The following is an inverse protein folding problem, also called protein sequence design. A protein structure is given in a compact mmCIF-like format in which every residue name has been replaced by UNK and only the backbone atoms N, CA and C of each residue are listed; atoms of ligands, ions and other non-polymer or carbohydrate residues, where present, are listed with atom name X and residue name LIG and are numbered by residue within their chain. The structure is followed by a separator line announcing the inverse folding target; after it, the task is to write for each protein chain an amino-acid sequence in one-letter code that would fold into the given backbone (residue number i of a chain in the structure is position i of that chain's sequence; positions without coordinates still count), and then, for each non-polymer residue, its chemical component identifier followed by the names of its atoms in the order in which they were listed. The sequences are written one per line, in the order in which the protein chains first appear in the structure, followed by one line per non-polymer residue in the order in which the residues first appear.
data_IF_137140161969
#
_entry.id   IF_137140161969
#
_cell.length_a   1.000
_cell.length_b   1.000
_cell.length_c   1.000
_cell.angle_alpha   90.00
_cell.angle_beta   90.00
_cell.angle_gamma   90.00
#
_symmetry.space_group_name_H-M   'P 1'
#
loop_
_entity.id
_entity.type
_entity.pdbx_description
1 polymer ?
#
# COMPACT_ATOMS: atom_id res chain seq x y z
N UNK A 1 -24.73 28.87 -10.77
CA UNK A 1 -24.16 27.77 -10.35
C UNK A 1 -23.72 28.13 -8.91
N UNK A 2 -23.42 27.71 -8.06
CA UNK A 2 -23.42 28.39 -6.69
C UNK A 2 -22.31 28.23 -6.51
N UNK A 3 -21.68 28.87 -6.39
CA UNK A 3 -19.82 28.78 -5.89
C UNK A 3 -19.92 28.59 -4.03
N UNK A 4 -19.77 27.25 -3.76
CA UNK A 4 -20.04 26.34 -2.51
C UNK A 4 -18.49 26.89 -1.28
N UNK A 5 -17.99 27.56 -2.10
CA UNK A 5 -16.43 28.47 -1.49
C UNK A 5 -15.37 26.99 -1.61
N UNK A 6 -14.40 26.94 -0.79
CA UNK A 6 -13.21 25.77 -1.04
C UNK A 6 -13.76 24.33 -0.08
N UNK A 7 -13.36 23.52 -0.78
CA UNK A 7 -13.76 22.05 -0.51
C UNK A 7 -13.14 22.13 1.14
N UNK A 8 -13.69 22.09 2.11
CA UNK A 8 -13.54 21.49 3.20
C UNK A 8 -13.88 20.39 3.95
N UNK A 9 -14.94 20.05 3.46
CA UNK A 9 -14.98 18.59 3.81
C UNK A 9 -16.34 17.36 2.63
N UNK A 10 -15.97 16.39 2.67
CA UNK A 10 -16.38 15.64 1.30
C UNK A 10 -15.98 14.09 2.29
N UNK A 11 -17.46 13.26 2.09
CA UNK A 11 -17.62 12.11 1.86
C UNK A 11 -16.50 11.43 3.43
N UNK A 12 -16.68 12.34 4.22
CA UNK A 12 -15.52 12.11 5.95
C UNK A 12 -14.41 12.21 5.56
N UNK A 13 -13.93 12.95 5.03
CA UNK A 13 -12.34 13.53 4.52
C UNK A 13 -12.82 14.97 4.87
N UNK A 14 -11.98 15.27 5.55
CA UNK A 14 -11.50 16.80 5.84
C UNK A 14 -10.53 16.86 5.32
N UNK A 15 -10.55 18.38 4.40
CA UNK A 15 -9.58 18.95 4.12
C UNK A 15 -9.09 20.63 4.55
N UNK A 16 -7.83 20.38 5.02
CA UNK A 16 -7.23 21.35 5.20
C UNK A 16 -6.20 22.31 4.20
N UNK A 17 -6.69 23.49 4.55
CA UNK A 17 -5.24 24.30 3.39
C UNK A 17 -3.96 25.28 4.45
N UNK A 18 -3.29 25.08 3.76
CA UNK A 18 -2.04 26.22 3.99
C UNK A 18 -1.12 26.16 2.82
N UNK A 19 0.07 27.16 3.39
CA UNK A 19 1.27 27.54 2.71
C UNK A 19 1.86 26.89 2.14
N UNK A 20 1.81 25.58 2.99
CA UNK A 20 2.56 24.16 2.56
C UNK A 20 1.66 23.73 1.64
N UNK A 21 0.49 23.20 1.93
CA UNK A 21 -0.09 21.81 0.85
C UNK A 21 -1.45 21.76 1.83
N UNK A 22 -1.73 20.72 1.10
CA UNK A 22 -3.28 20.27 1.41
C UNK A 22 -3.14 19.16 2.41
N UNK A 23 -3.62 19.54 3.32
CA UNK A 23 -3.81 18.42 4.46
C UNK A 23 -4.93 17.52 4.45
N UNK A 24 -5.51 16.12 4.10
CA UNK A 24 -6.27 15.62 4.29
C UNK A 24 -6.29 14.58 5.75
N UNK A 25 -7.65 14.82 5.84
CA UNK A 25 -7.88 13.80 7.47
C UNK A 25 -8.64 13.23 7.35
N UNK A 26 -9.44 12.10 8.36
CA UNK A 26 -10.53 11.36 8.21
C UNK A 26 -10.92 11.89 10.20
N UNK A 27 -10.49 13.11 11.09
CA UNK A 27 -10.54 13.03 12.51
C UNK A 27 -12.13 12.95 13.17
N UNK A 28 -12.73 13.15 12.29
CA UNK A 28 -14.45 13.35 12.75
C UNK A 28 -15.07 11.68 12.31
N UNK A 29 -14.93 11.61 11.40
CA UNK A 29 -14.96 9.47 10.85
C UNK A 29 -14.42 8.81 12.21
N UNK A 30 -12.84 9.14 12.56
CA UNK A 30 -12.29 8.14 13.35
C UNK A 30 -13.18 8.58 14.92
N UNK A 31 -13.14 9.46 15.51
CA UNK A 31 -13.92 9.88 16.69
C UNK A 31 -15.60 9.47 17.09
N UNK A 32 -16.32 9.37 15.63
CA UNK A 32 -17.55 8.86 15.31
C UNK A 32 -17.57 7.74 15.43
N UNK A 33 -16.66 6.92 14.59
CA UNK A 33 -16.57 5.54 14.60
C UNK A 33 -16.79 5.14 16.38
N UNK A 34 -15.15 5.68 17.19
CA UNK A 34 -14.76 5.45 18.11
C UNK A 34 -16.35 5.85 19.55
N UNK A 35 -16.88 6.50 19.05
CA UNK A 35 -18.17 6.73 19.80
C UNK A 35 -18.88 5.42 19.64
N UNK A 36 -19.19 5.26 18.16
CA UNK A 36 -20.36 4.19 18.13
C UNK A 36 -20.16 2.74 18.82
N UNK A 37 -19.11 2.38 19.32
CA UNK A 37 -18.49 1.53 19.74
C UNK A 37 -18.36 1.44 21.17
N UNK A 38 -18.22 2.33 21.53
CA UNK A 38 -18.09 3.42 23.18
C UNK A 38 -16.28 2.82 23.28
N UNK A 39 -16.08 3.04 22.92
CA UNK A 39 -13.85 3.26 22.88
C UNK A 39 -13.30 4.62 22.67
N UNK A 40 -14.37 5.56 22.85
CA UNK A 40 -13.87 7.15 23.31
C UNK A 40 -12.39 7.01 24.24
N UNK A 41 -12.76 6.14 25.43
CA UNK A 41 -11.90 6.63 26.71
C UNK A 41 -11.22 4.86 26.36
N UNK A 42 -11.15 4.28 25.75
CA UNK A 42 -10.33 3.16 25.57
C UNK A 42 -8.59 3.92 25.64
N UNK A 43 -8.13 2.96 26.19
CA UNK A 43 -6.35 2.91 26.43
C UNK A 43 -5.39 2.68 25.00
N UNK A 44 -5.15 3.95 24.75
CA UNK A 44 -4.29 3.91 22.76
C UNK A 44 -3.20 2.78 22.96
N UNK A 45 -2.83 2.28 22.00
CA UNK A 45 -1.73 1.33 21.80
C UNK A 45 -1.05 2.01 20.69
N UNK A 46 0.50 1.51 19.99
CA UNK A 46 1.02 2.17 19.78
C UNK A 46 1.08 1.64 18.19
N UNK A 47 0.35 0.07 18.08
CA UNK A 47 1.21 -0.55 16.81
C UNK A 47 -0.85 -1.08 16.66
N UNK A 48 -0.51 -0.89 15.30
CA UNK A 48 -2.00 -1.38 14.82
C UNK A 48 -2.49 -2.95 14.84
N UNK A 49 -1.40 -3.34 14.46
CA UNK A 49 -1.47 -5.32 14.82
C UNK A 49 0.01 -5.32 15.57
N UNK A 50 0.17 -6.84 15.52
CA UNK A 50 1.27 -7.27 16.82
C UNK A 50 2.07 -7.93 15.99
N UNK A 51 3.01 -7.64 16.16
CA UNK A 51 4.66 -8.19 15.58
C UNK A 51 4.01 -9.96 15.30
N UNK A 52 4.65 -10.46 14.60
CA UNK A 52 4.19 -12.17 14.20
C UNK A 52 3.61 -12.59 14.94
N UNK A 53 2.04 -12.01 14.44
CA UNK A 53 0.46 -12.57 14.61
C UNK A 53 0.60 -13.54 14.29
N UNK A 54 -0.57 -14.28 15.01
CA UNK A 54 -1.42 -15.63 14.47
C UNK A 54 -2.65 -15.81 14.15
N UNK A 55 -2.51 -14.83 13.14
CA UNK A 55 -4.13 -14.49 12.69
C UNK A 55 -4.44 -15.48 11.75
N UNK A 56 -4.89 -16.12 11.49
CA UNK A 56 -5.64 -17.58 10.71
C UNK A 56 -7.14 -18.05 11.10
N UNK A 57 -7.46 -18.96 9.81
CA UNK A 57 -8.50 -20.00 10.21
C UNK A 57 -7.97 -21.28 11.33
N UNK A 58 -8.78 -21.18 12.12
CA UNK A 58 -7.88 -22.52 13.00
C UNK A 58 -9.42 -23.44 13.32
N UNK A 59 -9.26 -24.54 13.38
CA UNK A 59 -10.11 -25.94 13.45
C UNK A 59 -11.41 -25.22 14.80
N UNK A 60 -10.06 -24.72 16.03
CA UNK A 60 -10.81 -25.25 17.39
C UNK A 60 -10.66 -23.37 17.76
N UNK A 61 -11.24 -22.32 16.45
CA UNK A 61 -11.24 -20.69 16.76
C UNK A 61 -12.81 -20.96 17.49
N UNK A 62 -12.49 -19.99 18.55
CA UNK A 62 -14.17 -19.51 19.18
C UNK A 62 -14.28 -18.56 18.22
N UNK A 63 -15.56 -18.88 17.89
CA UNK A 63 -17.07 -17.95 16.95
C UNK A 63 -16.64 -16.42 17.56
N UNK A 64 -16.93 -15.83 16.74
CA UNK A 64 -17.53 -14.41 17.45
C UNK A 64 -18.47 -13.85 16.41
N UNK A 65 -19.71 -13.04 16.70
CA UNK A 65 -20.81 -11.99 15.98
C UNK A 65 -19.61 -12.04 14.60
N UNK A 66 -20.79 -12.49 13.72
CA UNK A 66 -20.15 -12.21 12.30
C UNK A 66 -20.64 -10.47 12.22
N UNK A 67 -21.96 -10.37 12.92
CA UNK A 67 -22.28 -9.33 11.92
C UNK A 67 -22.01 -8.20 12.81
N UNK A 68 -21.20 -8.03 13.52
CA UNK A 68 -20.49 -6.93 14.67
C UNK A 68 -19.52 -6.63 14.00
N UNK A 69 -19.01 -7.88 13.70
CA UNK A 69 -17.22 -7.79 12.80
C UNK A 69 -17.20 -7.38 11.69
N UNK A 70 -17.99 -7.29 10.71
CA UNK A 70 -18.73 -6.79 9.42
C UNK A 70 -19.02 -5.76 9.69
N UNK A 71 -20.30 -4.76 10.41
CA UNK A 71 -20.21 -3.48 10.90
C UNK A 71 -18.69 -3.16 11.44
N UNK A 72 -17.90 -3.25 11.77
CA UNK A 72 -16.51 -3.02 12.59
C UNK A 72 -15.24 -2.37 10.97
N UNK A 73 -15.12 -3.79 10.61
CA UNK A 73 -14.24 -3.98 9.24
C UNK A 73 -14.71 -3.14 8.09
N UNK A 74 -15.59 -3.10 7.76
CA UNK A 74 -16.52 -1.85 6.98
C UNK A 74 -15.65 -0.35 6.84
N UNK A 75 -16.25 -0.16 7.99
CA UNK A 75 -16.04 1.41 8.40
C UNK A 75 -14.10 1.82 7.94
N UNK A 76 -13.58 0.43 8.60
CA UNK A 76 -12.02 0.45 8.44
C UNK A 76 -11.38 0.47 7.47
N UNK A 77 -12.27 -0.49 6.19
CA UNK A 77 -11.83 -0.54 4.73
C UNK A 77 -12.16 1.09 4.12
N UNK A 78 -12.84 1.45 4.75
CA UNK A 78 -13.28 3.26 4.30
C UNK A 78 -11.55 4.10 4.98
N UNK A 79 -11.89 3.97 5.94
CA UNK A 79 -10.90 4.60 6.57
C UNK A 79 -8.99 4.18 5.76
N UNK A 80 -9.09 3.41 5.46
CA UNK A 80 -7.80 3.15 5.11
C UNK A 80 -7.54 3.93 3.28
N UNK A 81 -8.13 4.44 2.98
CA UNK A 81 -8.19 5.32 1.64
C UNK A 81 -7.45 6.78 2.20
N UNK A 82 -7.29 6.58 3.12
CA UNK A 82 -6.46 7.99 3.66
C UNK A 82 -5.48 7.61 4.94
N UNK A 83 -5.63 6.46 5.30
CA UNK A 83 -4.63 6.22 6.48
C UNK A 83 -4.03 4.66 6.24
N UNK A 84 -3.07 5.24 5.26
CA UNK A 84 -1.80 4.22 4.78
C UNK A 84 -1.10 3.24 5.61
N UNK A 85 -1.02 3.68 6.85
CA UNK A 85 -0.43 3.02 8.15
C UNK A 85 -1.41 1.72 8.55
N UNK A 86 -2.64 1.43 8.07
CA UNK A 86 -3.32 0.99 8.50
C UNK A 86 -3.98 -0.25 7.31
N UNK A 87 -3.24 0.08 6.38
CA UNK A 87 -4.02 -0.43 5.11
C UNK A 87 -3.20 -2.39 5.31
N UNK A 88 -2.05 -2.00 5.87
CA UNK A 88 -2.33 -3.90 6.11
C UNK A 88 -3.14 -4.48 7.28
N UNK A 89 -3.15 -3.95 8.21
CA UNK A 89 -3.84 -4.51 9.18
C UNK A 89 -5.42 -4.63 8.52
N UNK A 90 -5.62 -3.94 8.05
CA UNK A 90 -7.38 -3.92 7.36
C UNK A 90 -7.29 -4.22 6.12
N UNK A 91 -6.30 -5.10 5.25
CA UNK A 91 -6.31 -6.03 4.75
C UNK A 91 -6.21 -7.78 5.37
N UNK A 92 -6.23 -7.94 6.82
CA UNK A 92 -5.28 -8.61 7.27
C UNK A 92 -6.90 -9.07 7.99
N UNK A 93 -7.55 -8.77 8.66
CA UNK A 93 -8.91 -8.55 9.28
C UNK A 93 -9.86 -8.97 8.48
N UNK A 94 -9.99 -8.28 7.49
CA UNK A 94 -11.15 -8.32 5.89
C UNK A 94 -11.56 -9.60 5.42
N UNK A 95 -10.08 -10.43 5.76
CA UNK A 95 -9.71 -12.15 5.44
C UNK A 95 -11.05 -12.53 6.09
N UNK A 96 -11.46 -12.60 7.21
CA UNK A 96 -12.18 -13.74 7.97
C UNK A 96 -13.75 -12.88 8.25
N UNK A 97 -14.24 -11.99 7.46
CA UNK A 97 -15.50 -11.54 7.26
C UNK A 97 -16.70 -12.78 7.03
N UNK A 98 -16.01 -13.86 6.42
CA UNK A 98 -17.20 -14.81 6.62
C UNK A 98 -17.23 -15.52 7.91
N UNK A 99 -16.09 -15.87 8.42
CA UNK A 99 -16.42 -16.30 9.63
C UNK A 99 -15.12 -16.75 10.89
N UNK A 100 -15.79 -15.40 11.30
CA UNK A 100 -14.66 -14.51 12.49
C UNK A 100 -14.77 -15.24 13.54
N UNK A 101 -13.17 -14.83 14.56
CA UNK A 101 -13.32 -15.56 15.61
C UNK A 101 -12.85 -14.68 16.52
N UNK A 102 -12.63 -14.84 17.81
CA UNK A 102 -12.53 -13.74 18.92
C UNK A 102 -11.09 -13.14 18.85
N UNK A 103 -10.07 -14.05 18.34
CA UNK A 103 -8.50 -13.51 17.54
C UNK A 103 -8.79 -12.51 16.63
N UNK A 104 -9.55 -12.49 15.77
CA UNK A 104 -10.25 -11.71 14.45
C UNK A 104 -10.71 -10.02 15.62
N UNK A 105 -11.58 -10.62 16.08
CA UNK A 105 -11.86 -9.37 17.20
C UNK A 105 -11.09 -8.89 17.88
N UNK A 106 -10.32 -9.23 18.52
CA UNK A 106 -8.97 -8.41 19.32
C UNK A 106 -8.18 -7.71 18.07
N UNK A 107 -7.98 -8.15 17.21
CA UNK A 107 -7.34 -7.70 16.41
C UNK A 107 -8.05 -6.49 16.00
N UNK A 108 -8.91 -6.47 15.33
CA UNK A 108 -10.21 -5.19 15.07
C UNK A 108 -10.30 -4.09 16.09
N UNK A 109 -9.94 -4.69 17.37
CA UNK A 109 -10.12 -3.76 18.81
C UNK A 109 -8.66 -3.33 18.76
N UNK A 110 -8.05 -3.63 18.29
CA UNK A 110 -6.38 -3.19 18.62
C UNK A 110 -6.48 -2.18 17.21
N UNK A 111 -6.58 -2.25 16.41
CA UNK A 111 -7.02 -1.53 15.23
C UNK A 111 -7.67 0.13 16.18
N UNK A 112 -8.64 -0.15 16.42
CA UNK A 112 -9.58 0.89 17.05
C UNK A 112 -8.47 1.87 18.01
N UNK A 113 -8.34 1.02 18.86
CA UNK A 113 -7.15 1.87 19.84
C UNK A 113 -5.92 2.09 19.28
N UNK A 114 -5.46 1.67 17.92
CA UNK A 114 -4.41 2.68 17.79
C UNK A 114 -4.62 3.81 17.27
N UNK A 115 -5.75 3.92 15.87
CA UNK A 115 -7.00 4.79 15.95
C UNK A 115 -7.34 5.74 17.26
N UNK A 116 -6.97 5.92 18.43
CA UNK A 116 -7.63 6.70 19.03
C UNK A 116 -6.18 7.24 19.68
N UNK A 117 -5.30 6.61 19.20
CA UNK A 117 -3.72 7.32 19.64
C UNK A 117 -3.72 8.60 18.38
N UNK A 118 -3.92 8.52 17.60
CA UNK A 118 -3.70 9.57 16.50
C UNK A 118 -5.17 10.16 15.57
N UNK A 119 -6.09 9.98 16.14
CA UNK A 119 -7.55 10.17 15.08
C UNK A 119 -7.00 11.15 14.12
N UNK A 120 -6.87 12.35 14.04
CA UNK A 120 -6.28 13.41 12.93
C UNK A 120 -4.77 13.21 12.24
N UNK A 121 -4.36 11.69 12.29
CA UNK A 121 -3.48 11.23 11.31
C UNK A 121 -4.20 11.10 10.04
N UNK A 122 -2.88 11.50 9.02
CA UNK A 122 -3.87 11.49 7.64
C UNK A 122 -2.64 11.90 6.33
N UNK A 123 -3.14 12.81 5.34
CA UNK A 123 -2.19 12.77 4.36
C UNK A 123 -1.60 14.65 4.11
N UNK A 124 -0.18 14.36 3.70
CA UNK A 124 -0.08 15.72 3.67
C UNK A 124 0.13 15.84 2.10
N UNK A 125 -0.30 16.55 1.17
CA UNK A 125 0.12 17.08 -0.61
C UNK A 125 0.92 18.23 -0.36
N UNK A 126 2.04 18.48 -0.60
CA UNK A 126 2.77 19.64 -0.70
C UNK A 126 3.40 19.84 -1.67
N UNK A 127 3.39 21.14 -1.98
CA UNK A 127 3.82 21.72 -3.72
C UNK A 127 5.79 21.11 -3.89
N UNK A 128 6.27 20.46 -4.87
CA UNK A 128 7.22 19.61 -4.90
C UNK A 128 7.60 20.77 -6.30
N UNK A 129 9.02 20.78 -6.73
CA UNK A 129 9.43 21.14 -7.97
C UNK A 129 9.71 20.08 -9.23
N UNK A 130 8.93 19.00 -8.73
CA UNK A 130 8.94 17.58 -10.30
C UNK A 130 8.03 17.07 -9.81
N UNK A 131 7.48 15.99 -10.54
CA UNK A 131 6.29 15.23 -10.62
C UNK A 131 6.53 13.93 -11.50
N UNK A 132 7.70 13.36 -11.23
CA UNK A 132 8.25 12.28 -10.98
C UNK A 132 7.28 11.25 -10.31
N UNK A 133 6.98 10.70 -11.32
CA UNK A 133 6.04 9.01 -10.63
C UNK A 133 7.12 8.20 -9.88
N UNK A 134 6.66 7.62 -9.21
CA UNK A 134 7.71 5.93 -8.33
C UNK A 134 6.80 5.40 -7.67
N UNK A 135 7.25 4.14 -7.40
CA UNK A 135 6.23 3.23 -6.89
C UNK A 135 7.52 2.33 -5.88
N UNK A 136 6.65 1.45 -5.07
CA UNK A 136 7.65 0.71 -3.78
C UNK A 136 6.46 -0.46 -4.53
N UNK A 137 7.18 -1.58 -4.35
CA UNK A 137 6.68 -2.61 -4.17
C UNK A 137 7.18 -4.00 -2.69
N UNK A 138 6.65 -4.95 -2.12
CA UNK A 138 7.44 -5.35 -1.56
C UNK A 138 6.47 -6.58 -1.01
N UNK A 139 6.70 -7.61 -0.74
CA UNK A 139 6.01 -9.28 -0.79
C UNK A 139 6.36 -10.16 0.26
N UNK A 140 5.68 -10.36 0.98
CA UNK A 140 5.87 -11.26 2.26
C UNK A 140 5.36 -13.04 1.80
N UNK A 141 6.35 -13.49 1.40
CA UNK A 141 5.99 -14.62 0.96
C UNK A 141 5.69 -15.85 1.41
N UNK A 142 4.47 -16.68 1.44
CA UNK A 142 3.72 -18.01 2.36
C UNK A 142 3.34 -17.38 3.72
N UNK A 143 2.97 -16.03 3.46
CA UNK A 143 2.95 -15.25 5.01
C UNK A 143 1.28 -15.60 5.60
N UNK A 144 1.09 -16.01 4.90
CA UNK A 144 -0.62 -17.10 5.20
C UNK A 144 -0.32 -18.22 5.70
N UNK A 145 -1.13 -18.28 6.98
CA UNK A 145 -0.89 -19.87 8.10
C UNK A 145 -1.68 -20.42 7.10
N UNK A 146 -3.11 -20.02 6.76
CA UNK A 146 -4.11 -20.51 6.03
C UNK A 146 -4.01 -21.74 5.01
N UNK A 147 -3.67 -20.81 4.24
CA UNK A 147 -3.35 -21.06 2.82
C UNK A 147 -1.71 -20.88 2.27
N UNK A 148 -1.01 -20.74 2.55
CA UNK A 148 0.33 -19.96 2.29
C UNK A 148 0.69 -18.99 1.16
N UNK A 149 -0.50 -18.19 0.53
CA UNK A 149 -0.81 -17.17 -0.19
C UNK A 149 0.09 -16.44 0.53
N UNK A 150 0.90 -15.43 -0.63
CA UNK A 150 2.09 -14.28 -0.18
C UNK A 150 0.65 -13.14 0.00
N UNK A 151 1.43 -12.04 0.39
CA UNK A 151 0.68 -10.78 0.84
C UNK A 151 1.89 -9.50 0.19
N UNK A 152 1.00 -8.63 -1.57
CA UNK A 152 1.84 -7.94 -1.41
C UNK A 152 1.41 -6.48 -1.24
N UNK A 153 2.50 -5.66 -0.67
CA UNK A 153 1.82 -4.36 -0.56
C UNK A 153 2.39 -3.62 -1.86
N UNK A 154 2.12 -2.22 -1.92
CA UNK A 154 2.45 -1.21 -2.78
C UNK A 154 2.42 0.20 -2.32
N UNK A 155 3.17 1.05 -2.45
CA UNK A 155 2.88 2.49 -2.48
C UNK A 155 3.62 3.51 -3.84
N UNK A 156 2.83 4.58 -4.30
CA UNK A 156 3.04 5.38 -5.26
C UNK A 156 3.26 6.63 -5.36
N UNK A 157 4.13 7.53 -5.83
CA UNK A 157 4.21 8.79 -5.76
C UNK A 157 4.19 9.28 -6.77
N UNK A 158 3.59 10.74 -6.57
CA UNK A 158 3.33 11.90 -7.62
C UNK A 158 4.64 13.13 -7.52
N UNK A 159 5.25 13.30 -7.66
CA UNK A 159 6.17 14.47 -7.07
C UNK A 159 6.48 14.60 -5.70
N UNK A 160 6.82 13.16 -5.31
CA UNK A 160 7.28 13.11 -3.49
C UNK A 160 5.57 13.26 -3.06
N UNK A 161 4.71 13.34 -3.37
CA UNK A 161 3.34 12.98 -2.70
C UNK A 161 2.95 11.76 -2.88
N UNK A 162 2.26 11.04 -1.60
CA UNK A 162 1.77 9.47 -1.51
C UNK A 162 0.20 10.18 -2.78
N UNK A 163 0.12 8.69 -3.91
CA UNK A 163 -0.97 9.24 -4.11
C UNK A 163 -2.15 7.93 -3.74
N UNK A 164 -1.47 7.06 -4.49
CA UNK A 164 -2.09 5.37 -3.88
C UNK A 164 -0.94 4.05 -3.33
N UNK A 165 -1.66 3.60 -2.78
CA UNK A 165 -1.17 2.63 -1.70
C UNK A 165 -2.24 1.32 -2.13
N UNK A 166 -1.58 -0.08 -1.23
CA UNK A 166 -2.56 -1.29 -0.99
C UNK A 166 -1.61 -1.77 -0.31
N UNK A 167 -2.26 -3.05 0.89
CA UNK A 167 -1.65 -3.93 0.78
C UNK A 167 -2.90 -5.14 0.66
N UNK A 168 -2.23 -6.22 0.24
CA UNK A 168 -3.81 -7.44 -0.53
C UNK A 168 -2.61 -8.40 -0.71
N UNK A 169 -3.63 -9.92 -0.34
CA UNK A 169 -2.80 -11.05 -0.33
C UNK A 169 -3.35 -11.66 -2.08
N UNK A 170 -2.28 -12.04 -1.66
CA UNK A 170 -2.21 -13.05 -3.66
C UNK A 170 -3.39 -14.04 -3.62
N UNK A 171 -3.86 -13.88 -4.76
CA UNK A 171 -5.12 -14.99 -5.27
C UNK A 171 -4.32 -16.35 -5.34
N UNK A 172 -2.84 -16.59 -5.80
CA UNK A 172 -2.47 -17.97 -6.53
C UNK A 172 -1.26 -18.12 -4.86
N UNK A 173 -0.69 -19.08 -4.73
CA UNK A 173 -0.01 -19.86 -4.18
C UNK A 173 1.64 -19.53 -4.81
N UNK A 174 2.60 -18.78 -4.34
CA UNK A 174 3.66 -18.38 -5.11
C UNK A 174 4.80 -19.53 -4.74
N UNK A 175 5.76 -20.00 -5.66
CA UNK A 175 6.14 -21.50 -5.20
C UNK A 175 7.49 -20.51 -5.29
N UNK A 176 7.85 -19.26 -5.33
CA UNK A 176 9.59 -18.84 -4.42
C UNK A 176 9.09 -17.35 -3.76
N UNK A 177 9.96 -16.90 -3.40
CA UNK A 177 9.57 -15.65 -2.52
C UNK A 177 9.75 -14.40 -3.96
N UNK A 178 10.79 -14.62 -5.23
CA UNK A 178 11.25 -14.06 -6.37
C UNK A 178 9.60 -14.06 -6.95
N UNK A 179 9.26 -15.21 -7.23
CA UNK A 179 7.58 -15.09 -8.01
C UNK A 179 6.36 -14.47 -7.08
N UNK A 180 6.60 -14.37 -5.74
CA UNK A 180 5.16 -13.52 -4.80
C UNK A 180 5.78 -12.13 -5.06
N UNK A 181 7.37 -11.66 -4.61
CA UNK A 181 7.55 -9.86 -5.69
C UNK A 181 7.47 -9.88 -7.06
N UNK A 182 7.47 -10.54 -8.29
CA UNK A 182 7.33 -10.17 -9.35
C UNK A 182 6.35 -10.17 -9.52
N UNK A 183 5.26 -11.28 -9.02
CA UNK A 183 3.99 -11.14 -9.12
C UNK A 183 2.92 -9.45 -8.63
N UNK A 184 3.81 -8.97 -7.64
CA UNK A 184 3.58 -7.82 -6.60
C UNK A 184 3.84 -6.75 -7.94
N UNK A 185 4.95 -6.76 -7.95
CA UNK A 185 5.75 -5.75 -9.24
C UNK A 185 4.68 -5.52 -10.78
N UNK A 186 4.05 -6.62 -10.76
CA UNK A 186 3.31 -6.32 -11.96
C UNK A 186 1.84 -5.75 -11.92
N UNK A 187 1.96 -6.00 -10.78
CA UNK A 187 0.09 -5.01 -10.28
C UNK A 187 0.77 -3.71 -10.31
N UNK A 188 2.27 -3.27 -9.05
CA UNK A 188 2.25 -1.67 -9.29
C UNK A 188 2.60 -1.58 -10.44
N UNK A 189 3.44 -2.25 -11.53
CA UNK A 189 3.40 -1.80 -13.19
C UNK A 189 2.14 -1.21 -13.61
N UNK A 190 1.07 -1.65 -13.41
CA UNK A 190 -0.24 -1.27 -13.90
C UNK A 190 -0.75 -0.09 -13.70
N UNK A 191 -0.75 -0.10 -12.41
CA UNK A 191 -0.85 1.18 -11.57
C UNK A 191 -0.22 2.16 -12.41
N UNK A 192 0.79 2.23 -12.41
CA UNK A 192 1.78 3.25 -12.32
C UNK A 192 1.72 3.99 -14.07
N UNK A 193 1.08 2.88 -15.03
CA UNK A 193 0.89 2.87 -15.82
C UNK A 193 -0.21 3.95 -16.27
N UNK A 194 -1.31 3.11 -15.17
CA UNK A 194 -2.56 4.28 -14.90
C UNK A 194 -2.46 5.30 -14.87
N UNK A 195 -1.78 5.61 -13.91
CA UNK A 195 -1.23 7.19 -13.34
C UNK A 195 -0.23 8.36 -14.54
N UNK A 196 0.37 7.26 -15.25
CA UNK A 196 1.06 8.15 -16.37
C UNK A 196 0.08 8.46 -17.19
N UNK A 197 -1.04 7.78 -17.45
CA UNK A 197 -2.02 8.04 -18.33
C UNK A 197 -2.85 9.12 -17.97
N UNK A 198 -3.16 8.74 -16.63
CA UNK A 198 -3.80 9.64 -15.96
C UNK A 198 -3.38 11.42 -15.98
N UNK A 199 -1.88 11.38 -15.72
CA UNK A 199 -1.29 12.67 -15.90
C UNK A 199 -0.97 13.22 -17.25
N UNK A 200 -1.10 12.44 -18.41
CA UNK A 200 -0.95 12.87 -19.63
C UNK A 200 -2.32 13.51 -19.86
N UNK A 201 -3.32 13.18 -19.83
CA UNK A 201 -4.75 13.33 -19.75
C UNK A 201 -4.78 14.66 -19.26
N UNK A 202 -4.49 14.50 -17.83
CA UNK A 202 -4.23 16.04 -17.16
C UNK A 202 -4.02 17.10 -17.47
N UNK A 203 -2.89 16.99 -18.55
CA UNK A 203 -1.90 18.10 -19.61
C UNK A 203 -0.53 18.07 -18.96
N UNK A 204 -0.15 17.07 -17.87
CA UNK A 204 0.70 16.63 -17.32
C UNK A 204 1.65 16.09 -17.56
N UNK A 205 2.70 16.61 -18.28
CA UNK A 205 3.36 15.41 -18.93
C UNK A 205 4.76 15.01 -17.95
N UNK A 206 4.99 13.39 -17.24
CA UNK A 206 6.27 13.79 -16.41
C UNK A 206 7.33 13.39 -17.35
N UNK A 207 8.59 14.11 -16.86
CA UNK A 207 9.43 14.64 -17.43
C UNK A 207 10.22 13.58 -17.34
N UNK A 208 10.41 12.33 -16.91
CA UNK A 208 11.47 11.43 -16.45
C UNK A 208 10.89 9.97 -16.66
N UNK A 209 11.53 8.65 -16.83
CA UNK A 209 11.06 7.24 -16.54
C UNK A 209 10.59 7.40 -15.30
N UNK A 210 9.40 6.63 -14.76
CA UNK A 210 8.73 5.93 -13.81
C UNK A 210 9.61 5.47 -13.25
N UNK A 211 10.48 5.21 -12.17
CA UNK A 211 10.77 4.48 -11.36
C UNK A 211 9.66 3.34 -10.20
N UNK A 212 10.00 2.15 -10.72
CA UNK A 212 9.94 1.15 -10.00
C UNK A 212 10.91 0.25 -8.76
N UNK A 213 10.63 0.14 -7.74
CA UNK A 213 11.68 -0.04 -6.67
C UNK A 213 10.99 -1.11 -5.88
N UNK A 214 12.17 -2.43 -5.87
CA UNK A 214 11.67 -4.19 -5.24
C UNK A 214 13.05 -4.21 -4.28
N UNK A 215 13.40 -4.70 -3.72
CA UNK A 215 14.07 -5.34 -2.61
C UNK A 215 14.63 -6.62 -2.87
N UNK A 216 14.24 -7.23 -4.26
CA UNK A 216 14.23 -8.80 -4.64
C UNK A 216 15.23 -8.55 -5.85
N UNK A 217 16.68 -8.88 -5.51
CA UNK A 217 17.66 -8.95 -6.65
C UNK A 217 17.07 -9.69 -8.17
N UNK A 218 16.78 -10.75 -7.76
CA UNK A 218 16.65 -11.62 -8.59
C UNK A 218 15.50 -11.27 -9.87
N UNK A 219 14.61 -10.62 -9.44
CA UNK A 219 13.07 -10.09 -9.75
C UNK A 219 13.68 -8.67 -10.64
N UNK A 220 14.64 -8.19 -10.13
CA UNK A 220 15.27 -6.84 -10.73
C UNK A 220 16.22 -7.40 -12.28
N UNK A 221 16.88 -8.83 -11.92
CA UNK A 221 17.61 -9.12 -13.00
C UNK A 221 16.85 -9.50 -14.31
N UNK A 222 15.87 -10.61 -13.61
CA UNK A 222 14.60 -11.05 -14.66
C UNK A 222 13.85 -9.61 -15.30
N UNK A 223 13.69 -9.00 -14.64
CA UNK A 223 13.20 -7.40 -15.14
C UNK A 223 14.18 -6.74 -16.53
N UNK A 224 15.19 -7.06 -15.66
CA UNK A 224 16.26 -6.27 -17.28
C UNK A 224 16.93 -7.72 -18.04
N UNK A 225 15.83 -9.08 -18.19
CA UNK A 225 16.48 -9.87 -19.30
C UNK A 225 14.78 -9.97 -20.18
N UNK A 226 14.72 -9.44 -21.23
CA UNK A 226 14.04 -9.23 -21.92
C UNK A 226 13.11 -10.65 -22.39
N UNK A 227 13.77 -11.59 -22.75
CA UNK A 227 13.49 -12.92 -23.10
C UNK A 227 12.96 -14.29 -22.36
N UNK A 228 12.88 -13.47 -20.75
CA UNK A 228 12.85 -14.04 -19.24
C UNK A 228 11.40 -14.15 -18.70
N UNK A 229 10.80 -12.60 -19.63
CA UNK A 229 10.22 -11.63 -18.68
C UNK A 229 8.99 -12.03 -19.31
N UNK A 230 8.67 -12.30 -20.75
CA UNK A 230 7.56 -12.60 -21.69
C UNK A 230 6.96 -14.18 -21.38
N UNK A 231 7.70 -14.99 -20.62
CA UNK A 231 7.03 -16.43 -20.45
C UNK A 231 6.47 -16.34 -19.28
N UNK A 232 6.49 -15.72 -18.31
CA UNK A 232 5.96 -15.32 -16.73
C UNK A 232 5.26 -14.31 -16.79
N UNK A 233 4.81 -13.35 -17.74
CA UNK A 233 3.57 -12.18 -17.82
C UNK A 233 2.49 -12.40 -18.71
N UNK A 234 3.01 -13.45 -19.83
CA UNK A 234 1.97 -13.51 -20.88
C UNK A 234 0.39 -14.38 -20.53
N UNK A 235 -0.14 -14.00 -19.87
CA UNK A 235 -1.74 -13.98 -19.80
C UNK A 235 -2.54 -12.93 -19.90
N UNK A 236 -2.14 -11.67 -19.44
CA UNK A 236 -2.46 -10.79 -19.68
C UNK A 236 -2.59 -9.35 -20.16
N UNK A 237 -1.08 -8.59 -20.56
CA UNK A 237 -0.37 -8.02 -21.52
C UNK A 237 0.10 -8.97 -22.99
N UNK A 238 0.01 -8.12 -24.10
CA UNK A 238 0.71 -8.24 -24.94
C UNK A 238 2.00 -7.89 -24.49
N UNK A 239 2.97 -8.71 -25.01
CA UNK A 239 4.28 -8.28 -25.22
C UNK A 239 5.09 -6.82 -25.89
N UNK A 240 4.24 -7.01 -26.74
CA UNK A 240 4.78 -5.68 -27.67
C UNK A 240 4.00 -4.19 -26.30
N UNK A 241 3.13 -4.14 -25.62
CA UNK A 241 2.38 -3.66 -24.70
C UNK A 241 3.45 -3.26 -23.96
N UNK A 242 4.05 -4.21 -23.71
CA UNK A 242 5.26 -4.81 -22.41
C UNK A 242 6.20 -4.32 -22.45
N UNK A 243 7.33 -4.73 -23.72
CA UNK A 243 8.43 -3.44 -24.22
C UNK A 243 8.22 -2.19 -24.37
N UNK A 244 7.33 -1.87 -24.79
CA UNK A 244 7.01 -0.48 -24.91
C UNK A 244 6.28 0.17 -23.91
N UNK A 245 6.39 -0.53 -22.80
CA UNK A 245 6.35 0.01 -21.23
C UNK A 245 7.53 0.22 -20.40
N UNK A 246 8.44 -1.16 -20.95
CA UNK A 246 9.91 -1.26 -20.33
C UNK A 246 10.69 -0.10 -20.98
N UNK A 247 11.07 0.29 -21.67
CA UNK A 247 11.73 1.17 -22.36
C UNK A 247 11.40 2.56 -21.70
N UNK A 248 10.09 2.74 -21.34
CA UNK A 248 9.75 4.07 -20.47
C UNK A 248 9.54 3.79 -18.82
N UNK A 249 10.35 2.78 -18.35
CA UNK A 249 10.29 2.50 -17.08
C UNK A 249 11.10 2.35 -16.35
N UNK A 250 12.65 2.70 -17.28
CA UNK A 250 13.85 2.82 -16.32
C UNK A 250 14.29 2.60 -15.56
N UNK A 251 14.14 1.15 -14.91
CA UNK A 251 14.49 0.81 -13.75
C UNK A 251 16.23 0.90 -12.90
N UNK A 252 16.03 0.81 -12.21
CA UNK A 252 17.62 0.62 -11.46
C UNK A 252 17.65 0.83 -10.31
N UNK A 253 18.48 -0.15 -9.64
CA UNK A 253 18.74 -0.91 -8.31
C UNK A 253 19.48 -0.07 -7.39
N UNK A 254 18.78 -0.28 -6.04
CA UNK A 254 19.11 0.67 -4.78
C UNK A 254 20.41 0.16 -4.23
N UNK A 255 21.14 -1.20 -4.58
CA UNK A 255 22.26 -1.79 -4.16
C UNK A 255 23.61 -1.04 -4.62
N UNK A 256 23.70 -0.48 -5.49
CA UNK A 256 24.34 0.30 -6.13
C UNK A 256 24.75 1.72 -4.83
N UNK A 257 23.71 2.15 -4.84
CA UNK A 257 24.14 3.70 -4.35
C UNK A 257 24.69 3.52 -2.79
N UNK A 258 24.63 1.98 -2.33
CA UNK A 258 25.29 1.97 -0.75
C UNK A 258 26.33 1.49 -0.75
N UNK A 259 27.22 1.29 -1.88
CA UNK A 259 28.84 0.92 -2.02
C UNK A 259 29.59 2.12 -2.67
N UNK A 260 28.98 3.18 -3.10
CA UNK A 260 30.17 4.33 -3.48
C UNK A 260 30.85 5.62 -2.31
N UNK A 261 30.52 4.34 -1.34
CA UNK A 261 31.43 6.01 -0.41
C UNK A 261 32.37 4.70 0.67
N UNK A 262 32.98 3.60 0.54
CA UNK A 262 33.55 3.12 0.54
C UNK A 262 34.97 2.64 -0.41
N UNK A 263 35.76 3.30 -0.99
CA UNK A 263 37.21 2.47 -1.30
C UNK A 263 37.63 3.63 -2.95
N UNK A 264 37.79 4.56 -2.79
CA UNK A 264 39.50 5.08 -3.33
C UNK A 264 40.30 5.07 -2.07
N UNK A 265 41.09 4.84 -2.53
CA UNK A 265 42.55 4.80 -1.83
C UNK A 265 43.40 3.55 -1.85
N UNK A 266 44.13 3.20 -2.57
CA UNK A 266 45.05 2.25 -2.30
C UNK A 266 45.30 1.99 -4.08
N UNK A 267 46.20 2.69 -4.62
CA UNK A 267 47.22 1.95 -5.69
C UNK A 267 48.46 3.17 -6.42
N UNK A 268 48.86 3.84 -5.51
CA UNK A 268 49.83 4.63 -5.93
C UNK A 268 51.80 3.48 -5.53
N UNK A 269 52.31 3.29 -6.17
CA UNK A 269 53.58 3.16 -6.49
C UNK A 269 53.97 2.62 -7.95
#
# INVERSE_FOLDING_TARGET
MKELGELQYFLGIEVARSKHGIFLSQRKYVLDLLTEIGMLDCKPVDTPIEQNHKLGMYPDQVPTDKERYQRLVGPLIYLSHTRPDIAYDVSMVSQFMHQPSEAHMNGVTRIMRYLKAAPAKGLMFSKHTHINLEGYTDADWAGSITDRRSTFGYFTFVGSNLVTWRSKKQRVVARSSAEAEFRGMAQVLSELLWLRRLLKDLGVKPLKATNLYCDNKAVVEIAHNPNQLADILTKAVSSKVFYDSLDKLGMRDICTNLRGSVSQDKNKT
#
